data_IF_909157950829
#
_entry.id   IF_909157950829
#
_cell.length_a   1.000
_cell.length_b   1.000
_cell.length_c   1.000
_cell.angle_alpha   90.00
_cell.angle_beta   90.00
_cell.angle_gamma   90.00
#
_symmetry.space_group_name_H-M   'P 1'
#
loop_
_entity.id
_entity.type
_entity.pdbx_description
1 polymer ?
#
# COMPACT_ATOMS: atom_id res chain seq x y z
N UNK A 1 0.31 3.05 18.89
CA UNK A 1 -0.54 2.93 18.10
C UNK A 1 -1.23 1.55 18.91
N UNK A 2 -0.50 0.47 19.13
CA UNK A 2 -0.46 -0.98 19.63
C UNK A 2 -0.92 -0.89 21.31
N UNK A 3 -1.18 -0.08 21.56
CA UNK A 3 -1.31 0.01 22.88
C UNK A 3 -2.89 0.49 23.24
N UNK A 4 -3.07 0.47 21.94
CA UNK A 4 -5.16 0.64 22.34
C UNK A 4 -5.47 -1.20 22.37
N UNK A 5 -6.91 -0.85 22.81
CA UNK A 5 -7.75 -1.97 23.36
C UNK A 5 -8.27 -2.56 21.93
N UNK A 6 -7.18 -2.76 20.70
CA UNK A 6 -7.72 -2.93 19.43
C UNK A 6 -6.80 -4.16 18.89
N UNK A 7 -7.77 -5.18 18.15
CA UNK A 7 -6.90 -6.97 17.83
C UNK A 7 -6.27 -6.18 16.88
N UNK A 8 -5.58 -7.10 16.39
CA UNK A 8 -4.82 -6.87 15.07
C UNK A 8 -4.01 -8.05 14.53
N UNK A 9 -3.96 -8.07 13.15
CA UNK A 9 -3.08 -9.20 12.71
C UNK A 9 -1.54 -8.76 12.47
N UNK A 10 -0.63 -9.43 12.68
CA UNK A 10 0.75 -9.13 12.64
C UNK A 10 1.69 -10.31 11.90
N UNK A 11 2.01 -9.60 10.52
CA UNK A 11 3.00 -10.90 10.20
C UNK A 11 4.05 -10.35 10.10
N UNK A 12 4.98 -11.35 10.80
CA UNK A 12 6.53 -10.99 11.03
C UNK A 12 7.33 -11.96 10.61
N UNK A 13 8.76 -11.75 10.52
CA UNK A 13 9.57 -12.02 9.81
C UNK A 13 10.87 -13.02 10.54
N UNK A 14 11.35 -13.90 10.78
CA UNK A 14 12.81 -14.42 11.67
C UNK A 14 13.80 -13.08 11.27
N UNK A 15 14.43 -13.11 11.85
CA UNK A 15 16.13 -11.97 11.97
C UNK A 15 16.86 -12.28 10.48
N UNK A 16 16.57 -13.70 10.11
CA UNK A 16 17.56 -13.82 8.62
C UNK A 16 16.64 -13.15 7.51
N UNK A 17 15.72 -13.68 7.72
CA UNK A 17 14.78 -12.96 6.20
C UNK A 17 14.67 -11.68 6.54
N UNK A 18 14.74 -10.81 7.54
CA UNK A 18 14.83 -9.54 7.92
C UNK A 18 16.17 -9.25 7.32
N UNK A 19 17.21 -10.02 7.77
CA UNK A 19 18.34 -9.54 7.02
C UNK A 19 18.70 -9.38 5.32
N UNK A 20 18.65 -10.81 5.34
CA UNK A 20 18.31 -11.08 3.48
C UNK A 20 17.35 -9.94 2.91
N UNK A 21 16.38 -9.08 3.27
CA UNK A 21 15.46 -8.11 2.84
C UNK A 21 16.30 -7.18 2.28
N UNK A 22 17.21 -6.64 2.57
CA UNK A 22 17.63 -5.36 2.84
C UNK A 22 17.44 -3.79 3.01
N UNK A 23 16.25 -4.21 3.91
CA UNK A 23 15.82 -3.02 4.78
C UNK A 23 16.44 -2.58 5.77
N UNK A 24 16.15 -0.77 5.54
CA UNK A 24 16.50 -0.10 6.86
C UNK A 24 15.33 0.00 7.90
N UNK A 25 15.96 0.00 9.45
CA UNK A 25 15.11 -0.29 10.13
C UNK A 25 13.99 0.59 10.49
N UNK A 26 13.58 1.64 9.78
CA UNK A 26 12.71 2.64 9.86
C UNK A 26 11.63 3.05 8.89
N UNK A 27 11.60 2.15 7.97
CA UNK A 27 10.42 1.83 6.97
C UNK A 27 9.01 1.93 7.71
N UNK A 28 8.68 2.41 8.05
CA UNK A 28 7.16 2.81 8.91
C UNK A 28 6.41 2.52 7.47
N UNK A 29 6.25 2.93 7.00
CA UNK A 29 5.35 2.47 5.31
C UNK A 29 5.16 0.89 5.33
N UNK A 30 6.30 -0.04 5.25
CA UNK A 30 6.66 -0.93 5.30
C UNK A 30 6.10 -1.69 6.38
N UNK A 31 6.42 -1.47 7.27
CA UNK A 31 5.92 -1.94 9.09
C UNK A 31 4.38 -1.99 8.58
N UNK A 32 3.58 -0.62 8.74
CA UNK A 32 2.43 -0.72 8.26
C UNK A 32 1.63 -1.37 7.17
N UNK A 33 2.28 -2.33 6.53
CA UNK A 33 2.13 -3.88 5.23
C UNK A 33 1.97 -4.45 5.91
N UNK A 34 2.54 -4.58 6.95
CA UNK A 34 2.67 -6.01 7.50
C UNK A 34 1.36 -6.39 9.00
N UNK A 35 0.51 -5.04 9.22
CA UNK A 35 -0.16 -5.03 9.84
C UNK A 35 -1.77 -4.94 9.28
N UNK A 36 -2.46 -5.88 10.03
CA UNK A 36 -4.33 -5.52 9.58
C UNK A 36 -5.04 -4.81 10.86
N UNK A 37 -6.11 -4.68 10.79
CA UNK A 37 -7.04 -3.40 11.50
C UNK A 37 -7.55 -5.14 12.34
N UNK A 38 -7.81 -6.54 12.19
CA UNK A 38 -8.67 -7.03 12.26
C UNK A 38 -8.06 -8.50 12.90
N UNK A 39 -8.32 -9.36 13.82
CA UNK A 39 -7.27 -10.87 13.93
C UNK A 39 -7.68 -11.33 13.34
N UNK A 40 -6.90 -12.16 12.26
CA UNK A 40 -7.02 -13.06 11.66
C UNK A 40 -6.44 -14.33 11.62
N UNK A 41 -7.66 -15.27 12.34
CA UNK A 41 -7.11 -17.11 12.29
C UNK A 41 -6.37 -17.48 11.51
N UNK A 42 -5.42 -18.37 11.42
CA UNK A 42 -4.94 -19.20 10.47
C UNK A 42 -6.09 -20.18 9.43
N UNK A 43 -7.21 -19.98 10.54
CA UNK A 43 -8.80 -20.91 9.95
C UNK A 43 -9.14 -19.40 8.79
N UNK A 44 -8.89 -18.91 9.13
CA UNK A 44 -10.02 -17.62 8.29
C UNK A 44 -9.21 -17.64 7.33
N UNK A 45 -8.08 -17.82 6.80
CA UNK A 45 -7.30 -17.76 5.76
C UNK A 45 -7.54 -18.29 4.55
N UNK A 46 -8.70 -18.32 3.95
CA UNK A 46 -8.89 -18.74 2.66
C UNK A 46 -8.60 -18.45 1.17
N UNK A 47 -8.41 -19.29 0.67
CA UNK A 47 -8.36 -19.38 -0.57
C UNK A 47 -8.76 -18.02 -1.68
N UNK A 48 -7.55 -17.12 -2.09
CA UNK A 48 -8.23 -15.50 -2.81
C UNK A 48 -9.02 -14.55 -1.68
N UNK A 49 -8.56 -14.96 -0.38
CA UNK A 49 -8.94 -13.82 0.45
C UNK A 49 -8.18 -12.55 0.19
N UNK A 50 -8.52 -11.70 0.35
CA UNK A 50 -8.02 -10.06 0.15
C UNK A 50 -8.30 -9.43 1.75
N UNK A 51 -6.96 -8.92 2.40
CA UNK A 51 -6.78 -8.24 4.19
C UNK A 51 -6.35 -7.17 3.55
N UNK A 52 -7.18 -5.58 3.82
CA UNK A 52 -6.75 -4.67 3.83
C UNK A 52 -5.31 -4.53 5.26
N UNK A 53 -4.42 -3.81 4.82
CA UNK A 53 -3.33 -3.58 5.78
C UNK A 53 -3.65 -2.58 6.62
N UNK A 54 -2.76 -1.58 7.31
CA UNK A 54 -2.82 -0.63 7.83
C UNK A 54 -2.34 0.75 7.07
N UNK A 55 -2.16 0.80 5.67
CA UNK A 55 -1.78 1.43 5.27
C UNK A 55 -2.58 1.20 3.38
N UNK A 56 -3.58 0.75 3.90
CA UNK A 56 -4.80 1.01 2.49
C UNK A 56 -4.02 -0.01 1.81
N UNK A 57 -3.10 -1.01 1.37
CA UNK A 57 -2.74 -2.00 0.33
C UNK A 57 -3.48 -3.38 0.49
N UNK A 58 -3.42 -4.24 -0.26
CA UNK A 58 -4.39 -5.73 -0.08
C UNK A 58 -3.24 -6.86 0.05
N UNK A 59 -3.31 -7.45 1.14
CA UNK A 59 -2.57 -8.71 0.95
C UNK A 59 -3.59 -9.54 0.33
N UNK A 60 -2.85 -10.71 -0.39
CA UNK A 60 -4.05 -11.51 -0.44
C UNK A 60 -3.63 -13.13 -0.46
N UNK A 61 -4.25 -13.89 0.25
CA UNK A 61 -3.95 -15.26 0.72
C UNK A 61 -4.25 -16.22 -0.52
N UNK A 62 -3.50 -17.09 -0.57
CA UNK A 62 -3.05 -18.34 -1.19
C UNK A 62 -2.99 -19.55 -0.53
N UNK A 63 -3.80 -20.82 -1.18
CA UNK A 63 -3.84 -21.84 -0.15
C UNK A 63 -3.17 -22.89 -1.57
N UNK A 64 -2.17 -23.43 -0.96
CA UNK A 64 -1.63 -24.38 -1.71
C UNK A 64 -1.92 -26.25 -1.21
N UNK A 65 -2.95 -26.57 -1.12
CA UNK A 65 -3.33 -27.82 -0.19
C UNK A 65 -3.58 -27.22 1.20
N UNK A 66 -2.76 -27.34 2.19
CA UNK A 66 -2.66 -27.44 3.84
C UNK A 66 -1.88 -26.23 4.10
N UNK A 67 -0.91 -25.82 2.92
CA UNK A 67 -0.14 -24.70 3.14
C UNK A 67 -1.00 -23.15 2.98
N UNK A 68 -0.55 -22.66 3.77
CA UNK A 68 -1.22 -21.17 3.15
C UNK A 68 0.32 -19.93 3.16
N UNK A 69 -0.61 -19.45 2.21
CA UNK A 69 0.75 -18.03 1.73
C UNK A 69 -0.02 -16.21 1.51
N UNK A 70 0.64 -15.74 2.34
CA UNK A 70 -0.01 -14.29 2.01
C UNK A 70 1.20 -13.31 1.14
N UNK A 71 0.30 -13.22 0.33
CA UNK A 71 0.98 -12.65 -1.36
C UNK A 71 1.74 -13.55 -1.78
N UNK A 72 3.22 -14.25 -1.29
CA UNK A 72 4.21 -15.00 -2.07
C UNK A 72 4.76 -15.88 -0.69
N UNK A 73 4.89 -15.17 0.40
CA UNK A 73 5.76 -15.66 1.79
C UNK A 73 5.08 -16.85 2.03
N UNK A 74 5.45 -17.83 2.19
CA UNK A 74 4.80 -18.96 3.27
C UNK A 74 4.23 -18.54 4.66
N UNK A 75 3.24 -19.00 5.18
CA UNK A 75 2.94 -18.50 6.61
C UNK A 75 3.53 -20.33 7.49
N UNK A 76 4.60 -19.68 8.38
CA UNK A 76 4.82 -21.10 8.99
C UNK A 76 4.61 -21.14 9.92
N UNK A 77 4.03 -20.34 10.98
CA UNK A 77 2.98 -20.22 12.32
C UNK A 77 2.10 -19.44 12.30
N UNK A 78 1.77 -19.79 13.62
CA UNK A 78 0.25 -18.54 13.75
C UNK A 78 0.46 -18.89 15.40
N UNK A 79 0.15 -17.70 15.75
CA UNK A 79 0.11 -17.35 17.44
C UNK A 79 -1.28 -16.35 17.41
N UNK A 80 -2.50 -17.20 18.77
CA UNK A 80 -2.98 -16.42 19.19
C UNK A 80 -2.91 -15.54 19.69
N UNK A 81 -2.63 -14.38 20.42
CA UNK A 81 -2.51 -13.93 21.35
C UNK A 81 -4.03 -13.02 21.92
N UNK A 82 -3.94 -12.27 23.02
CA UNK A 82 -5.06 -11.43 23.76
C UNK A 82 -5.13 -10.38 23.48
N UNK A 83 -4.44 -9.73 22.71
CA UNK A 83 -4.57 -9.04 21.63
C UNK A 83 -4.67 -8.83 20.40
N UNK A 84 -4.64 -10.27 19.78
CA UNK A 84 -4.49 -10.27 17.95
C UNK A 84 -3.95 -11.52 17.87
N UNK A 85 -3.59 -11.31 16.68
CA UNK A 85 -2.99 -12.75 15.69
C UNK A 85 -1.69 -12.36 15.36
N UNK A 86 -0.49 -13.31 15.47
CA UNK A 86 1.16 -13.22 15.22
C UNK A 86 0.80 -14.28 13.79
N UNK A 87 1.39 -13.99 12.54
CA UNK A 87 2.16 -14.91 11.51
C UNK A 87 3.62 -14.73 11.56
N UNK A 88 3.82 -15.99 11.30
CA UNK A 88 5.47 -16.05 11.20
C UNK A 88 5.42 -16.27 9.65
N UNK A 89 6.32 -15.44 8.78
CA UNK A 89 5.91 -15.92 7.42
C UNK A 89 7.52 -15.65 7.05
N UNK A 90 7.59 -16.53 5.61
CA UNK A 90 8.93 -16.95 5.30
C UNK A 90 10.17 -16.02 4.59
N UNK A 91 9.43 -14.79 4.13
CA UNK A 91 9.92 -13.93 3.20
C UNK A 91 8.95 -12.52 3.67
N UNK A 92 9.96 -11.29 3.74
CA UNK A 92 9.44 -10.22 3.76
C UNK A 92 8.48 -9.49 3.10
N UNK A 93 7.53 -9.16 3.17
CA UNK A 93 6.43 -8.88 1.76
C UNK A 93 6.62 -7.76 1.12
N UNK A 94 6.97 -7.46 0.22
CA UNK A 94 6.65 -6.22 -0.59
C UNK A 94 5.71 -6.00 -1.47
N UNK A 95 5.08 -4.57 -1.13
CA UNK A 95 4.36 -4.49 -1.63
C UNK A 95 4.26 -4.17 -3.28
N UNK A 96 3.61 -4.44 -4.23
CA UNK A 96 3.45 -4.24 -5.63
C UNK A 96 3.20 -2.89 -5.89
N UNK A 97 3.37 -2.02 -6.37
CA UNK A 97 3.03 -0.48 -6.78
C UNK A 97 2.43 -0.60 -7.49
N UNK A 98 1.03 0.36 -7.52
CA UNK A 98 -0.15 0.52 -8.34
C UNK A 98 0.49 1.32 -9.65
N UNK A 99 -0.12 1.09 -10.95
CA UNK A 99 0.30 1.72 -11.81
C UNK A 99 0.38 3.01 -12.04
N UNK A 100 0.05 3.90 -10.94
CA UNK A 100 0.02 5.29 -10.87
C UNK A 100 1.45 5.74 -10.31
N UNK A 101 1.93 5.11 -9.13
CA UNK A 101 3.27 4.98 -8.21
C UNK A 101 4.03 4.61 -9.25
N UNK A 102 4.01 3.41 -10.51
CA UNK A 102 4.68 3.24 -10.81
C UNK A 102 5.31 4.05 -12.24
N UNK A 103 4.21 4.94 -12.47
CA UNK A 103 4.25 6.08 -13.32
C UNK A 103 5.14 7.08 -13.11
N UNK A 104 5.12 7.33 -11.82
CA UNK A 104 5.30 8.00 -10.57
C UNK A 104 7.32 7.91 -10.79
N UNK A 105 7.73 6.66 -10.78
CA UNK A 105 8.68 6.32 -10.67
C UNK A 105 9.31 6.10 -12.03
N UNK A 106 8.76 6.26 -13.09
CA UNK A 106 9.70 6.19 -14.42
C UNK A 106 10.61 7.23 -14.57
N UNK A 107 11.99 6.69 -15.43
CA UNK A 107 13.51 7.13 -15.12
C UNK A 107 13.22 8.10 -16.41
N UNK A 108 14.02 9.10 -16.87
CA UNK A 108 13.84 10.62 -18.02
C UNK A 108 13.79 10.37 -18.77
N UNK A 109 13.57 9.24 -19.28
CA UNK A 109 13.51 8.32 -20.89
C UNK A 109 12.55 8.78 -21.12
N UNK A 110 11.39 8.82 -20.00
CA UNK A 110 9.80 8.85 -20.02
C UNK A 110 9.36 9.41 -19.22
N UNK A 111 10.05 10.81 -19.55
CA UNK A 111 9.63 12.12 -18.61
C UNK A 111 9.04 13.00 -19.04
N UNK A 112 8.39 12.71 -20.27
CA UNK A 112 7.25 12.98 -20.76
C UNK A 112 5.83 12.83 -20.80
N UNK A 113 5.60 11.77 -20.94
CA UNK A 113 4.65 11.03 -20.21
C UNK A 113 4.30 11.17 -18.78
N UNK A 114 5.58 10.80 -17.73
CA UNK A 114 5.38 11.06 -16.71
C UNK A 114 4.93 12.22 -16.32
N UNK A 115 5.61 13.40 -16.81
CA UNK A 115 4.86 14.79 -16.64
C UNK A 115 3.38 14.87 -16.91
N UNK A 116 3.56 14.52 -17.87
CA UNK A 116 2.28 14.53 -18.75
C UNK A 116 0.55 14.33 -17.63
N UNK A 117 1.15 13.31 -16.97
CA UNK A 117 -0.04 12.50 -16.23
C UNK A 117 0.40 13.56 -14.78
N UNK A 118 1.56 13.65 -13.90
CA UNK A 118 1.54 14.24 -13.22
C UNK A 118 1.22 16.08 -12.78
N UNK A 119 1.25 16.68 -14.10
CA UNK A 119 1.35 18.58 -13.49
C UNK A 119 -0.76 18.35 -13.53
N UNK A 120 -1.45 17.12 -13.64
CA UNK A 120 -2.60 17.35 -13.09
C UNK A 120 -3.24 16.87 -11.80
N UNK A 121 -2.01 16.37 -11.07
CA UNK A 121 -2.29 16.52 -9.73
C UNK A 121 -2.67 17.28 -8.72
N UNK A 122 -3.45 17.37 -8.00
CA UNK A 122 -4.05 18.47 -6.86
C UNK A 122 -3.79 18.10 -5.73
N UNK A 123 -2.75 18.58 -4.43
CA UNK A 123 -3.08 18.51 -3.11
C UNK A 123 -4.39 18.26 -2.61
N UNK A 124 -5.53 17.44 -2.13
CA UNK A 124 -6.58 17.48 -1.83
C UNK A 124 -6.73 17.85 0.05
N UNK A 125 -7.17 18.29 0.74
CA UNK A 125 -7.38 18.07 2.06
C UNK A 125 -8.40 16.75 2.58
N UNK A 126 -8.23 15.32 2.96
CA UNK A 126 -8.38 14.92 3.39
C UNK A 126 -9.14 15.21 5.11
N UNK A 127 -10.39 15.48 4.80
CA UNK A 127 -11.09 15.28 6.35
C UNK A 127 -11.48 14.65 7.51
N UNK A 128 -11.50 13.21 6.41
CA UNK A 128 -11.92 12.07 7.15
C UNK A 128 -10.53 11.76 8.03
N UNK A 129 -9.70 11.19 7.14
CA UNK A 129 -8.45 10.86 7.71
C UNK A 129 -7.48 11.82 8.76
N UNK A 130 -8.08 13.46 9.19
CA UNK A 130 -7.55 14.34 9.76
C UNK A 130 -8.03 14.30 11.04
N UNK A 131 -7.25 14.46 11.97
CA UNK A 131 -7.66 14.03 13.54
C UNK A 131 -7.51 15.68 13.77
N UNK A 132 -8.72 16.20 14.50
CA UNK A 132 -8.84 17.73 14.97
C UNK A 132 -8.04 17.75 16.06
N UNK A 133 -7.40 18.87 16.30
CA UNK A 133 -6.69 19.06 17.64
C UNK A 133 -6.65 19.96 18.13
N UNK A 134 -8.01 21.14 17.48
CA UNK A 134 -8.18 22.31 18.90
C UNK A 134 -9.32 23.25 17.84
N UNK A 135 -9.31 24.15 18.39
CA UNK A 135 -10.17 24.95 17.66
C UNK A 135 -9.29 25.99 17.68
N UNK A 136 -9.30 26.92 16.46
CA UNK A 136 -8.78 28.29 16.61
C UNK A 136 -9.18 29.66 17.12
N UNK A 137 -8.45 30.93 16.78
CA UNK A 137 -9.25 32.06 17.97
C UNK A 137 -10.35 32.44 17.04
N UNK A 138 -11.07 31.96 15.84
CA UNK A 138 -12.13 32.29 14.96
C UNK A 138 -13.08 31.68 15.26
N UNK A 139 -12.59 30.64 16.24
CA UNK A 139 -13.43 29.27 16.11
C UNK A 139 -13.51 27.60 14.74
N UNK A 140 -12.62 27.88 14.18
CA UNK A 140 -12.33 27.04 12.97
C UNK A 140 -11.76 25.90 13.69
N UNK A 141 -12.13 24.89 13.35
CA UNK A 141 -11.50 24.07 14.04
C UNK A 141 -9.82 23.40 13.14
N UNK A 142 -9.24 23.31 14.04
CA UNK A 142 -7.88 22.70 13.47
C UNK A 142 -7.50 21.10 13.43
N UNK A 143 -6.74 21.13 12.61
CA UNK A 143 -6.74 19.57 12.12
C UNK A 143 -5.30 19.47 12.08
N UNK A 144 -4.65 18.23 12.51
CA UNK A 144 -3.33 17.17 12.11
C UNK A 144 -3.77 16.92 10.66
N UNK A 145 -3.01 17.61 9.56
CA UNK A 145 -3.91 17.82 8.04
C UNK A 145 -3.17 16.39 7.40
N UNK A 146 -4.20 15.39 7.25
CA UNK A 146 -3.75 14.55 5.74
C UNK A 146 -4.06 15.34 4.66
N UNK A 147 -3.27 14.75 3.47
CA UNK A 147 -4.17 15.29 2.28
C UNK A 147 -4.00 13.87 1.76
N UNK A 148 -4.13 14.01 0.38
CA UNK A 148 -4.18 13.14 -0.70
C UNK A 148 -3.82 13.67 -1.91
N UNK A 149 -3.47 12.64 -2.69
CA UNK A 149 -3.03 13.43 -4.31
C UNK A 149 -4.54 12.69 -4.54
N UNK A 150 -4.97 13.37 -5.27
CA UNK A 150 -6.06 13.77 -6.36
C UNK A 150 -5.70 13.89 -8.00
N UNK A 151 -5.90 13.22 -8.73
CA UNK A 151 -6.06 13.26 -10.33
C UNK A 151 -7.00 12.90 -11.00
N UNK A 152 -7.59 14.20 -12.12
CA UNK A 152 -8.78 14.12 -12.74
C UNK A 152 -8.28 12.79 -13.79
N UNK A 153 -7.93 12.58 -13.90
CA UNK A 153 -7.63 10.78 -15.13
C UNK A 153 -8.10 9.78 -13.99
N UNK A 154 -8.10 9.83 -12.60
CA UNK A 154 -8.22 8.57 -11.69
C UNK A 154 -10.17 8.28 -12.05
N UNK A 155 -10.76 9.39 -12.74
CA UNK A 155 -12.11 9.22 -12.90
C UNK A 155 -12.87 8.53 -13.82
N UNK A 156 -11.62 8.89 -14.86
CA UNK A 156 -11.64 7.73 -16.11
C UNK A 156 -10.83 6.49 -16.05
N UNK A 157 -10.02 6.67 -15.47
CA UNK A 157 -9.27 5.29 -15.01
C UNK A 157 -8.53 4.80 -14.23
N UNK A 158 -8.87 4.47 -13.48
CA UNK A 158 -8.64 4.25 -11.99
C UNK A 158 -7.50 3.56 -11.54
N UNK A 159 -6.10 3.72 -12.56
CA UNK A 159 -5.21 3.31 -12.34
C UNK A 159 -4.36 3.23 -10.94
N UNK A 160 -5.09 4.30 -10.34
CA UNK A 160 -4.04 4.10 -8.85
C UNK A 160 -5.11 3.21 -7.98
N UNK A 161 -6.03 2.52 -8.65
CA UNK A 161 -6.50 1.26 -7.81
C UNK A 161 -5.67 0.12 -7.86
N UNK A 162 -5.72 -0.68 -6.95
CA UNK A 162 -4.82 -2.07 -6.53
C UNK A 162 -6.41 -3.18 -7.19
N UNK A 163 -7.16 -2.83 -7.27
CA UNK A 163 -8.34 -3.55 -7.72
C UNK A 163 -8.59 -4.19 -9.40
N UNK A 164 -8.14 -3.12 -10.06
CA UNK A 164 -8.22 -2.68 -11.12
C UNK A 164 -6.97 -3.42 -11.99
N UNK A 165 -7.20 -3.93 -13.51
CA UNK A 165 -6.30 -4.54 -13.79
C UNK A 165 -5.72 -3.68 -15.28
N UNK A 166 -4.83 -3.07 -15.41
CA UNK A 166 -4.42 -2.06 -16.50
C UNK A 166 -3.35 -2.74 -17.24
N UNK A 167 -3.25 -2.90 -18.84
CA UNK A 167 -1.74 -2.35 -19.28
C UNK A 167 -1.88 -1.16 -19.92
N UNK A 168 -0.07 -0.88 -19.83
CA UNK A 168 0.57 0.40 -20.00
C UNK A 168 1.37 0.25 -21.13
N UNK A 169 0.97 0.98 -22.28
CA UNK A 169 1.79 0.59 -23.66
C UNK A 169 3.12 2.37 -23.21
N UNK A 170 4.17 2.63 -23.12
CA UNK A 170 5.09 3.36 -22.70
C UNK A 170 5.44 3.77 -23.51
N UNK A 171 5.24 5.04 -24.16
CA UNK A 171 6.32 5.81 -25.37
C UNK A 171 7.22 6.35 -24.67
N UNK A 172 8.67 6.18 -25.11
CA UNK A 172 10.00 7.07 -24.43
C UNK A 172 9.09 8.09 -25.26
N UNK A 173 10.16 9.33 -24.74
CA UNK A 173 10.42 10.66 -25.15
C UNK A 173 10.90 11.16 -26.52
N UNK A 174 11.39 10.33 -27.45
CA UNK A 174 11.80 10.16 -28.26
C UNK A 174 10.50 9.86 -29.52
N UNK A 175 9.77 8.99 -28.97
CA UNK A 175 8.16 8.82 -29.75
C UNK A 175 7.06 9.69 -29.59
N UNK A 176 7.56 10.46 -28.64
CA UNK A 176 5.85 11.54 -28.17
C UNK A 176 6.85 12.15 -28.99
N UNK A 177 8.08 13.07 -28.97
CA UNK A 177 8.47 13.76 -29.78
C UNK A 177 7.92 13.84 -31.73
N UNK A 178 8.15 13.03 -32.15
CA UNK A 178 7.95 12.53 -33.63
C UNK A 178 6.40 12.48 -33.57
N UNK A 179 5.37 12.05 -32.80
CA UNK A 179 4.22 12.42 -32.42
C UNK A 179 3.53 14.07 -32.95
N UNK A 180 4.66 14.65 -31.67
CA UNK A 180 3.91 15.90 -31.96
C UNK A 180 4.42 16.95 -32.73
N UNK A 181 5.49 16.57 -33.21
CA UNK A 181 6.57 17.48 -34.71
C UNK A 181 5.59 17.07 -36.42
N UNK A 182 4.60 16.21 -36.24
CA UNK A 182 3.41 15.94 -37.42
C UNK A 182 2.53 16.46 -37.57
#
# INVERSE_FOLDING_TARGET
ELTKDQQLTLWVVNDDAMAASGIEKDDTLRMKYHMNYLPFLQSDLKDGLRIPTLNNIYLQITRQGEEVYVNRSKVESSYRLKNGVVHVISELMKSKINMFDYIKSLPDEYSMFRDSIMKNNEMLFDKANSIPTGVDITGNTVYDSVFYVYNPLFEKAQFNSEFKQFTLFLPDNEVLKDCFTK
#
